data_IF_163229144476
#
_entry.id   IF_163229144476
#
_cell.length_a   1.000
_cell.length_b   1.000
_cell.length_c   1.000
_cell.angle_alpha   90.00
_cell.angle_beta   90.00
_cell.angle_gamma   90.00
#
_symmetry.space_group_name_H-M   'P 1'
#
loop_
_entity.id
_entity.type
_entity.pdbx_description
1 polymer ?
#
# COMPACT_ATOMS: atom_id res chain seq x y z
N UNK A 1 -8.68 -13.90 -6.13
CA UNK A 1 -7.12 -14.20 -6.70
C UNK A 1 -6.37 -13.42 -7.42
N UNK A 2 -6.39 -14.12 -8.61
CA UNK A 2 -5.35 -13.42 -9.25
C UNK A 2 -5.21 -11.80 -9.43
N UNK A 3 -6.36 -11.34 -9.64
CA UNK A 3 -6.57 -9.88 -10.39
C UNK A 3 -6.34 -8.98 -8.83
N UNK A 4 -6.54 -9.53 -7.21
CA UNK A 4 -6.35 -8.75 -6.77
C UNK A 4 -4.44 -8.45 -5.92
N UNK A 5 -3.95 -9.84 -6.00
CA UNK A 5 -2.68 -9.71 -5.99
C UNK A 5 -1.92 -8.83 -7.09
N UNK A 6 -2.53 -8.96 -8.59
CA UNK A 6 -1.59 -8.22 -9.25
C UNK A 6 -2.15 -6.56 -8.65
N UNK A 7 -3.53 -6.41 -8.12
CA UNK A 7 -3.41 -5.22 -7.93
C UNK A 7 -2.41 -4.25 -6.72
N UNK A 8 -2.16 -5.26 -6.06
CA UNK A 8 -1.06 -4.96 -4.65
C UNK A 8 -0.06 -4.65 -5.23
N UNK A 9 0.53 -5.78 -6.00
CA UNK A 9 2.02 -5.67 -6.70
C UNK A 9 2.34 -4.36 -7.39
N UNK A 10 0.74 -3.78 -8.30
CA UNK A 10 0.87 -2.84 -9.16
C UNK A 10 1.52 -1.12 -8.63
N UNK A 11 0.57 -1.32 -7.02
CA UNK A 11 0.30 -0.21 -6.23
C UNK A 11 1.76 0.15 -5.65
N UNK A 12 2.43 -1.23 -4.93
CA UNK A 12 3.56 -1.07 -4.99
C UNK A 12 5.22 -0.61 -5.95
N UNK A 13 4.58 -1.09 -6.69
CA UNK A 13 5.61 -0.90 -8.37
C UNK A 13 5.44 0.51 -8.83
N UNK A 14 4.41 1.24 -8.64
CA UNK A 14 3.82 2.03 -9.17
C UNK A 14 4.77 3.33 -8.11
N UNK A 15 4.45 2.91 -7.23
CA UNK A 15 5.01 4.22 -5.75
C UNK A 15 6.89 4.16 -5.94
N UNK A 16 7.48 2.64 -5.97
CA UNK A 16 8.83 2.69 -6.28
C UNK A 16 9.21 3.32 -7.58
N UNK A 17 8.43 2.87 -8.51
CA UNK A 17 8.88 3.79 -10.05
C UNK A 17 8.92 5.48 -10.06
N UNK A 18 7.73 5.70 -9.30
CA UNK A 18 7.87 7.02 -8.65
C UNK A 18 8.81 7.96 -8.15
N UNK A 19 8.74 7.44 -7.05
CA UNK A 19 9.99 7.27 -6.19
C UNK A 19 11.36 7.41 -6.81
N UNK A 20 11.67 6.67 -8.19
CA UNK A 20 13.26 6.34 -8.50
C UNK A 20 12.78 7.95 -9.41
N UNK A 21 11.75 7.91 -10.00
CA UNK A 21 11.90 8.91 -11.12
C UNK A 21 12.20 10.07 -10.71
N UNK A 22 11.57 10.63 -9.47
CA UNK A 22 11.80 11.58 -8.99
C UNK A 22 13.28 11.79 -8.14
N UNK A 23 13.77 11.27 -7.70
CA UNK A 23 14.97 10.93 -7.86
C UNK A 23 16.32 11.03 -9.05
N UNK A 24 15.99 10.57 -9.96
CA UNK A 24 16.72 10.63 -11.22
C UNK A 24 16.32 12.45 -12.19
N UNK A 25 15.00 12.48 -11.83
CA UNK A 25 14.88 14.51 -12.16
C UNK A 25 15.91 15.14 -11.07
N UNK A 26 15.80 15.00 -9.94
CA UNK A 26 16.84 15.96 -8.86
C UNK A 26 18.15 15.62 -9.24
N UNK A 27 18.82 14.76 -9.35
CA UNK A 27 19.92 14.30 -9.82
C UNK A 27 20.56 14.96 -11.24
N UNK A 28 19.34 14.80 -11.90
CA UNK A 28 19.79 15.56 -13.26
C UNK A 28 19.53 16.86 -13.33
N UNK A 29 19.13 17.49 -12.62
CA UNK A 29 18.26 18.93 -12.34
C UNK A 29 19.65 19.44 -11.36
N UNK A 30 20.25 18.55 -10.06
CA UNK A 30 20.95 19.49 -9.41
C UNK A 30 22.75 18.65 -9.37
N UNK A 31 23.24 17.71 -10.31
CA UNK A 31 24.05 17.39 -10.64
C UNK A 31 24.62 18.41 -10.87
N UNK A 32 26.03 19.10 -10.26
CA UNK A 32 27.04 19.73 -11.02
C UNK A 32 28.47 18.41 -10.92
N UNK A 33 29.16 18.68 -12.31
CA UNK A 33 30.17 17.64 -12.21
C UNK A 33 30.61 16.22 -11.80
N UNK A 34 29.19 15.92 -11.86
CA UNK A 34 29.17 14.37 -10.85
C UNK A 34 28.63 14.74 -9.69
N UNK A 35 28.79 15.75 -9.01
CA UNK A 35 28.77 15.62 -7.51
C UNK A 35 27.03 16.54 -7.14
N UNK A 36 26.50 16.04 -6.40
CA UNK A 36 25.30 17.07 -5.81
C UNK A 36 26.05 18.10 -5.24
N UNK A 37 25.18 19.67 -5.14
CA UNK A 37 26.00 20.42 -4.58
C UNK A 37 25.22 20.80 -3.38
N UNK A 38 25.24 21.80 -2.37
CA UNK A 38 24.23 21.35 -0.99
C UNK A 38 22.95 21.64 -1.69
N UNK A 39 22.63 22.32 -2.19
CA UNK A 39 21.04 22.47 -2.85
C UNK A 39 20.59 21.07 -3.13
N UNK A 40 21.05 20.46 -4.00
CA UNK A 40 21.19 19.37 -4.27
C UNK A 40 20.95 18.12 -3.03
N UNK A 41 21.27 18.24 -1.94
CA UNK A 41 21.05 17.38 -0.88
C UNK A 41 19.80 18.04 -0.22
N UNK A 42 19.65 19.38 -0.46
CA UNK A 42 18.48 19.67 0.52
C UNK A 42 16.96 19.44 -0.53
N UNK A 43 17.17 19.20 -1.76
CA UNK A 43 16.53 18.68 -2.89
C UNK A 43 16.15 17.54 -2.26
N UNK A 44 17.25 16.28 -2.47
CA UNK A 44 17.31 14.91 -1.51
C UNK A 44 15.92 15.01 -0.72
N UNK A 45 16.38 15.99 0.62
CA UNK A 45 15.67 15.95 1.95
C UNK A 45 14.15 16.20 1.45
N UNK A 46 13.82 17.23 0.67
CA UNK A 46 12.07 17.93 0.60
C UNK A 46 11.55 16.25 -0.30
N UNK A 47 12.29 15.16 -1.20
CA UNK A 47 11.99 14.57 -1.66
C UNK A 47 11.18 13.55 -1.38
N UNK A 48 12.32 13.07 0.18
CA UNK A 48 12.08 12.06 0.96
C UNK A 48 10.92 12.72 1.93
N UNK A 49 10.98 13.80 2.70
CA UNK A 49 9.49 14.51 3.19
C UNK A 49 8.10 14.15 2.11
N UNK A 50 8.35 14.59 0.84
CA UNK A 50 7.53 14.60 -0.04
C UNK A 50 6.78 12.99 -0.01
N UNK A 51 7.73 12.61 -0.36
CA UNK A 51 7.69 10.77 -0.40
C UNK A 51 6.73 10.20 1.00
N UNK A 52 7.24 10.79 2.06
CA UNK A 52 6.54 10.29 3.37
C UNK A 52 5.30 11.09 3.26
N UNK A 53 5.05 12.01 3.32
CA UNK A 53 3.98 12.77 3.15
C UNK A 53 2.54 11.89 1.85
N UNK A 54 3.24 11.45 0.67
CA UNK A 54 2.33 10.94 -0.24
C UNK A 54 1.61 9.47 0.64
N UNK A 55 3.14 8.48 1.42
CA UNK A 55 2.83 7.71 1.91
C UNK A 55 1.65 7.50 2.92
N UNK A 56 1.32 8.77 3.53
CA UNK A 56 0.53 9.18 4.52
C UNK A 56 -0.57 10.06 4.29
N UNK A 57 -0.68 10.34 2.97
CA UNK A 57 -1.84 10.41 2.39
C UNK A 57 -1.94 9.55 1.94
N UNK A 58 -1.55 8.41 1.61
CA UNK A 58 -2.41 7.27 0.58
C UNK A 58 -3.16 6.10 1.53
N UNK A 59 -2.12 5.81 2.92
CA UNK A 59 -2.82 5.45 4.06
C UNK A 59 -4.67 6.12 4.46
N UNK A 60 -4.21 7.36 4.50
CA UNK A 60 -5.14 8.14 5.43
C UNK A 60 -6.39 8.39 3.99
N UNK A 61 -5.98 8.18 2.68
CA UNK A 61 -6.96 8.11 1.37
C UNK A 61 -7.70 5.84 1.51
N UNK A 62 -7.54 5.48 2.08
CA UNK A 62 -7.54 4.06 2.26
C UNK A 62 -8.65 4.18 3.18
N UNK A 63 -8.07 4.33 4.39
CA UNK A 63 -8.98 5.26 5.44
C UNK A 63 -10.48 5.44 5.02
N UNK A 64 -10.41 6.09 4.29
CA UNK A 64 -11.42 7.42 3.99
C UNK A 64 -12.08 6.36 2.83
N UNK A 65 -11.66 5.78 1.45
CA UNK A 65 -11.90 4.86 1.21
C UNK A 65 -12.87 3.74 1.52
N UNK A 66 -11.81 3.15 2.40
CA UNK A 66 -12.86 2.36 3.17
C UNK A 66 -14.51 2.16 4.16
N UNK A 67 -14.50 3.37 4.01
CA UNK A 67 -16.21 3.87 4.35
C UNK A 67 -16.88 3.85 3.34
N UNK A 68 -16.33 4.31 2.15
CA UNK A 68 -17.19 4.03 0.36
C UNK A 68 -16.85 2.80 -0.21
N UNK A 69 -16.00 1.72 0.02
CA UNK A 69 -15.74 0.72 -0.63
C UNK A 69 -14.55 0.26 -1.35
N UNK A 70 -14.08 -0.81 -0.44
CA UNK A 70 -13.05 -1.39 -1.75
C UNK A 70 -11.81 -1.35 -1.46
N UNK A 71 -11.12 -1.47 -0.18
CA UNK A 71 -9.53 -1.89 0.37
C UNK A 71 -9.06 -2.81 0.81
N UNK A 72 -10.29 -3.24 1.67
CA UNK A 72 -10.24 -4.25 2.58
C UNK A 72 -9.66 -5.35 2.31
N UNK A 73 -9.20 -6.09 1.19
CA UNK A 73 -8.74 -6.96 1.01
C UNK A 73 -7.07 -7.15 1.30
N UNK A 74 -6.64 -6.05 0.91
CA UNK A 74 -5.22 -5.74 0.62
C UNK A 74 -4.40 -5.81 2.13
N UNK A 75 -5.08 -5.30 3.26
CA UNK A 75 -4.26 -5.44 4.57
C UNK A 75 -4.73 -6.63 5.44
N UNK A 76 -5.48 -7.43 5.02
CA UNK A 76 -5.56 -9.05 5.65
C UNK A 76 -4.71 -9.65 5.21
N UNK A 77 -3.05 -9.46 5.40
CA UNK A 77 -2.35 -10.41 5.55
C UNK A 77 -2.43 -11.06 6.79
N UNK A 78 -2.92 -12.46 7.06
CA UNK A 78 -2.64 -13.19 7.69
C UNK A 78 -3.95 -13.17 8.79
N UNK A 79 -4.09 -14.80 8.25
CA UNK A 79 -5.32 -15.92 8.87
C UNK A 79 -5.97 -16.92 8.18
N UNK A 80 -5.30 -17.54 8.10
CA UNK A 80 -5.55 -19.12 7.16
C UNK A 80 -6.76 -19.41 7.46
N UNK A 81 -7.56 -20.02 6.36
CA UNK A 81 -8.44 -20.90 6.47
C UNK A 81 -8.69 -21.81 7.43
N UNK A 82 -9.70 -22.13 8.07
CA UNK A 82 -10.06 -22.77 8.98
C UNK A 82 -11.54 -23.14 9.48
N UNK A 83 -11.97 -23.76 8.20
CA UNK A 83 -13.23 -24.58 8.09
C UNK A 83 -13.37 -25.48 9.53
N UNK A 84 -14.43 -25.66 10.59
CA UNK A 84 -14.48 -27.03 11.16
C UNK A 84 -15.91 -27.00 11.19
N UNK A 85 -16.58 -27.09 10.09
CA UNK A 85 -17.98 -27.95 10.25
C UNK A 85 -18.47 -28.28 11.91
N UNK A 86 -19.16 -27.67 12.85
CA UNK A 86 -19.66 -28.30 14.20
C UNK A 86 -21.08 -28.33 13.95
N UNK A 87 -21.25 -29.35 12.88
CA UNK A 87 -22.57 -30.43 13.63
C UNK A 87 -23.35 -29.78 13.90
N UNK A 88 -24.69 -29.46 13.19
CA UNK A 88 -26.13 -29.49 13.78
C UNK A 88 -26.35 -30.79 14.55
N UNK A 89 -26.23 -30.55 15.73
CA UNK A 89 -27.20 -31.52 16.70
C UNK A 89 -28.40 -30.87 17.85
N UNK A 90 -28.91 -31.59 16.60
CA UNK A 90 -30.70 -31.61 17.47
C UNK A 90 -31.62 -30.30 17.71
N UNK A 91 -31.91 -29.90 16.86
CA UNK A 91 -33.82 -29.63 16.93
C UNK A 91 -34.55 -30.35 16.55
N UNK A 92 -35.65 -30.51 17.66
CA UNK A 92 -36.60 -31.66 17.44
C UNK A 92 -36.61 -32.77 18.88
N UNK A 93 -37.53 -32.39 20.09
CA UNK A 93 -38.82 -31.85 19.98
C UNK A 93 -39.71 -33.00 18.87
N UNK A 94 -39.77 -34.27 19.03
CA UNK A 94 -41.08 -34.94 19.12
C UNK A 94 -41.74 -35.35 20.34
N UNK A 95 -42.62 -34.63 20.83
CA UNK A 95 -43.88 -35.08 21.36
C UNK A 95 -44.75 -36.02 20.85
N UNK A 96 -44.85 -37.35 20.97
CA UNK A 96 -46.03 -38.06 21.29
C UNK A 96 -45.82 -39.43 21.75
#
# INVERSE_FOLDING_TARGET
MERQTALEAAVSIVVVVGFIGVLAVLTTMYSTDGSLGPTGGYALVAALVGFIIVMSGAGLALTRMDSDGGVDELTAVGGDDAGDDTDDNAAGDESN
#
